data_IF_318432281542
#
_entry.id   IF_318432281542
#
_cell.length_a   1.000
_cell.length_b   1.000
_cell.length_c   1.000
_cell.angle_alpha   90.00
_cell.angle_beta   90.00
_cell.angle_gamma   90.00
#
_symmetry.space_group_name_H-M   'P 1'
#
loop_
_entity.id
_entity.type
_entity.pdbx_description
1 polymer ?
#
# COMPACT_ATOMS: atom_id res chain seq x y z
N UNK A 1 20.74 -6.15 10.99
CA UNK A 1 20.48 -4.48 9.65
C UNK A 1 19.53 -5.24 9.39
N UNK A 2 19.23 -5.60 7.96
CA UNK A 2 18.09 -5.80 6.95
C UNK A 2 16.71 -6.73 7.65
N UNK A 3 17.30 -7.53 8.41
CA UNK A 3 15.76 -8.35 9.24
C UNK A 3 15.77 -7.89 10.49
N UNK A 4 16.13 -6.98 11.26
CA UNK A 4 15.82 -5.94 12.17
C UNK A 4 15.55 -5.25 11.34
N UNK A 5 15.20 -4.45 11.06
CA UNK A 5 14.37 -3.63 10.22
C UNK A 5 13.18 -4.21 9.60
N UNK A 6 13.10 -5.48 9.13
CA UNK A 6 11.95 -6.26 8.48
C UNK A 6 10.93 -6.85 10.13
N UNK A 7 11.95 -6.79 11.32
CA UNK A 7 11.37 -6.72 12.47
C UNK A 7 10.70 -6.01 13.11
N UNK A 8 11.00 -4.82 13.00
CA UNK A 8 10.24 -3.61 13.24
C UNK A 8 9.64 -2.95 12.54
N UNK A 9 9.21 -3.48 10.83
CA UNK A 9 8.35 -3.17 10.16
C UNK A 9 7.33 -4.07 10.62
N UNK A 10 7.52 -5.55 11.23
CA UNK A 10 6.66 -6.51 11.43
C UNK A 10 5.75 -6.15 12.52
N UNK A 11 6.28 -5.26 13.14
CA UNK A 11 5.35 -4.61 14.58
C UNK A 11 4.27 -3.68 14.02
N UNK A 12 4.70 -2.98 12.87
CA UNK A 12 3.63 -1.66 12.83
C UNK A 12 2.75 -3.18 11.57
N UNK A 13 2.64 -3.79 11.56
CA UNK A 13 2.00 -4.88 10.66
C UNK A 13 1.27 -5.62 11.50
N UNK A 14 1.84 -6.00 12.57
CA UNK A 14 1.12 -6.67 13.70
C UNK A 14 0.19 -5.63 14.61
N UNK A 15 0.89 -4.08 14.74
CA UNK A 15 -0.36 -3.14 15.10
C UNK A 15 -1.65 -2.71 14.23
N UNK A 16 -1.15 -2.95 12.42
CA UNK A 16 -2.51 -2.59 11.78
C UNK A 16 -3.24 -3.82 12.00
N UNK A 17 -3.21 -4.68 11.97
CA UNK A 17 -3.98 -6.62 12.03
C UNK A 17 -4.68 -6.18 13.43
N UNK A 18 -3.74 -6.11 14.52
CA UNK A 18 -4.64 -5.92 15.86
C UNK A 18 -5.69 -4.66 15.49
N UNK A 19 -5.92 -3.42 15.24
CA UNK A 19 -6.41 -2.47 14.53
C UNK A 19 -7.62 -2.49 14.27
N UNK A 20 -7.52 -3.69 13.29
CA UNK A 20 -8.80 -4.42 12.25
C UNK A 20 -9.37 -5.21 12.77
N UNK A 21 -8.69 -6.47 13.84
CA UNK A 21 -9.39 -7.10 14.55
C UNK A 21 -10.39 -6.47 15.91
N UNK A 22 -9.75 -4.98 16.21
CA UNK A 22 -10.54 -4.63 17.28
C UNK A 22 -12.00 -3.93 16.68
N UNK A 23 -11.80 -2.99 15.85
CA UNK A 23 -12.74 -2.42 15.02
C UNK A 23 -13.70 -3.33 14.41
N UNK A 24 -13.01 -4.67 13.66
CA UNK A 24 -13.89 -6.03 12.88
C UNK A 24 -14.76 -6.45 14.53
N UNK A 25 -14.47 -6.54 15.52
CA UNK A 25 -15.07 -6.92 16.42
C UNK A 25 -16.30 -6.40 16.93
N UNK A 26 -15.85 -4.66 16.94
CA UNK A 26 -16.82 -3.75 17.52
C UNK A 26 -17.53 -3.58 16.74
N UNK A 27 -17.56 -3.38 15.07
CA UNK A 27 -18.44 -3.22 13.85
C UNK A 27 -18.78 -4.54 13.17
N UNK A 28 -19.37 -5.71 13.34
CA UNK A 28 -18.87 -6.96 12.97
C UNK A 28 -19.70 -6.75 11.49
N UNK A 29 -21.20 -6.16 11.58
CA UNK A 29 -21.96 -6.35 10.36
C UNK A 29 -21.39 -5.09 9.41
N UNK A 30 -20.49 -3.77 10.15
CA UNK A 30 -20.37 -2.77 8.99
C UNK A 30 -18.76 -3.43 7.89
N UNK A 31 -17.99 -3.83 9.08
CA UNK A 31 -16.35 -4.90 8.57
C UNK A 31 -16.97 -6.28 7.56
N UNK A 32 -17.14 -5.61 6.13
CA UNK A 32 -17.45 -7.03 5.15
C UNK A 32 -15.75 -7.64 4.34
N UNK A 33 -14.86 -7.04 5.12
CA UNK A 33 -14.00 -8.25 4.39
C UNK A 33 -14.01 -9.96 4.80
N UNK A 34 -14.03 -10.52 3.85
CA UNK A 34 -14.04 -11.75 3.65
C UNK A 34 -13.06 -12.58 2.48
N UNK A 35 -13.16 -13.88 2.76
CA UNK A 35 -12.55 -14.37 1.47
C UNK A 35 -13.04 -14.08 0.00
N UNK A 36 -12.39 -13.87 -0.96
CA UNK A 36 -12.91 -12.99 -2.20
C UNK A 36 -13.22 -11.84 -2.15
N UNK A 37 -12.94 -11.26 -1.09
CA UNK A 37 -12.92 -9.82 -1.29
C UNK A 37 -11.74 -9.48 -1.54
N UNK A 38 -12.14 -8.64 -2.96
CA UNK A 38 -11.04 -8.20 -3.44
C UNK A 38 -10.75 -6.46 -4.10
N UNK A 39 -11.60 -6.07 -3.15
CA UNK A 39 -11.74 -4.59 -3.59
C UNK A 39 -10.60 -3.35 -3.05
N UNK A 40 -9.80 -4.01 -1.81
CA UNK A 40 -8.40 -3.76 -2.03
C UNK A 40 -7.26 -3.71 -2.88
N UNK A 41 -7.72 -5.10 -4.05
CA UNK A 41 -6.88 -5.21 -4.46
C UNK A 41 -6.95 -4.86 -5.86
N UNK A 42 -8.28 -3.73 -6.27
CA UNK A 42 -8.33 -2.97 -7.14
C UNK A 42 -8.14 -1.41 -6.57
N UNK A 43 -8.27 -1.30 -5.35
CA UNK A 43 -7.08 0.59 -5.52
C UNK A 43 -5.61 0.66 -5.78
N UNK A 44 -5.45 1.77 -6.05
CA UNK A 44 -4.31 2.10 -6.47
C UNK A 44 -3.69 3.06 -5.02
N UNK A 45 -2.85 2.43 -4.80
CA UNK A 45 -2.18 3.06 -3.81
C UNK A 45 -0.48 2.73 -4.17
N UNK A 46 0.62 3.19 -3.43
CA UNK A 46 1.85 3.15 -3.38
C UNK A 46 2.64 2.22 -1.93
N UNK A 47 3.58 1.75 -1.94
CA UNK A 47 4.13 1.32 -0.63
C UNK A 47 5.35 1.66 -0.34
N UNK A 48 5.98 2.27 0.80
CA UNK A 48 6.73 2.31 1.29
C UNK A 48 8.15 2.12 1.07
N UNK A 49 9.58 2.73 0.65
CA UNK A 49 11.04 2.06 0.39
C UNK A 49 10.76 0.70 1.35
N UNK A 50 10.79 0.39 2.28
CA UNK A 50 10.46 -0.17 3.31
C UNK A 50 9.65 -1.42 3.19
N UNK A 51 8.56 -0.96 3.22
CA UNK A 51 7.56 -2.44 2.59
C UNK A 51 8.08 -2.58 1.06
N UNK A 52 8.51 -2.04 0.31
CA UNK A 52 8.96 -2.51 -0.93
C UNK A 52 9.81 -3.46 -0.92
N UNK A 53 10.98 -3.44 -0.16
CA UNK A 53 12.31 -4.67 0.46
C UNK A 53 11.57 -5.14 0.86
N UNK A 54 10.26 -4.99 1.73
CA UNK A 54 10.00 -6.38 2.45
C UNK A 54 9.35 -7.16 1.54
N UNK A 55 8.55 -6.95 0.47
CA UNK A 55 7.54 -7.35 0.23
C UNK A 55 8.62 -8.15 -1.22
N UNK A 56 9.48 -7.39 -2.00
CA UNK A 56 10.64 -7.66 -2.79
C UNK A 56 11.13 -8.63 -2.18
N UNK A 57 11.64 -9.31 -1.03
CA UNK A 57 12.15 -10.43 -0.53
C UNK A 57 11.69 -11.24 -0.65
N UNK A 58 9.92 -10.82 -0.05
CA UNK A 58 9.06 -12.47 0.02
C UNK A 58 8.77 -12.97 -1.34
N UNK A 59 8.43 -11.65 -2.36
CA UNK A 59 7.88 -12.38 -3.21
C UNK A 59 8.88 -12.89 -4.06
N UNK A 60 10.20 -13.07 -4.18
CA UNK A 60 11.22 -14.05 -4.66
C UNK A 60 11.71 -15.41 -4.12
N UNK A 61 10.59 -15.65 -2.58
CA UNK A 61 10.20 -17.13 -2.04
C UNK A 61 9.19 -17.58 -3.03
N UNK A 62 8.20 -16.73 -3.93
CA UNK A 62 6.97 -17.54 -3.96
C UNK A 62 7.60 -18.76 -5.29
N UNK A 63 6.85 -19.61 -5.21
CA UNK A 63 6.56 -20.42 -6.83
C UNK A 63 7.18 -19.60 -7.66
N UNK A 64 7.63 -20.25 -8.46
CA UNK A 64 8.50 -19.91 -9.93
C UNK A 64 7.10 -19.55 -10.97
N UNK A 65 6.11 -20.29 -10.85
CA UNK A 65 5.24 -20.24 -11.99
C UNK A 65 4.00 -18.61 -11.25
N UNK A 66 3.95 -19.13 -10.03
CA UNK A 66 3.10 -17.71 -9.51
C UNK A 66 3.99 -16.48 -9.45
N UNK A 67 5.09 -16.55 -9.28
CA UNK A 67 5.90 -14.77 -10.41
C UNK A 67 5.79 -15.00 -11.59
N UNK A 68 6.21 -15.27 -12.22
CA UNK A 68 5.41 -14.71 -13.81
C UNK A 68 4.49 -14.75 -13.51
N UNK A 69 3.30 -15.32 -12.98
CA UNK A 69 2.32 -14.66 -13.40
C UNK A 69 2.03 -13.52 -12.64
N UNK A 70 2.51 -13.18 -11.45
CA UNK A 70 2.63 -12.00 -10.91
C UNK A 70 3.21 -10.80 -11.71
N UNK A 71 4.47 -11.26 -12.44
CA UNK A 71 5.06 -10.38 -13.04
C UNK A 71 4.52 -9.76 -14.49
N UNK A 72 3.75 -10.72 -15.26
CA UNK A 72 2.63 -10.38 -16.05
C UNK A 72 1.96 -9.35 -15.69
N UNK A 73 1.33 -9.69 -14.87
CA UNK A 73 0.24 -8.78 -13.99
C UNK A 73 0.26 -7.65 -13.96
N UNK A 74 2.13 -7.43 -13.05
CA UNK A 74 2.83 -5.98 -13.15
C UNK A 74 2.68 -4.98 -13.91
N UNK A 75 3.29 -5.84 -15.31
CA UNK A 75 3.37 -4.96 -16.58
C UNK A 75 1.93 -4.46 -17.13
N UNK A 76 0.75 -5.61 -16.72
CA UNK A 76 -0.52 -4.64 -17.30
C UNK A 76 -0.81 -4.06 -16.12
N UNK A 77 -0.63 -3.97 -14.36
CA UNK A 77 -1.04 -2.76 -13.97
C UNK A 77 -0.56 -1.13 -14.32
N UNK A 78 1.02 -1.88 -14.43
CA UNK A 78 1.82 -0.28 -15.16
C UNK A 78 1.48 0.65 -16.34
N UNK A 79 0.87 -0.44 -17.25
CA UNK A 79 0.29 0.01 -18.55
C UNK A 79 -0.93 0.81 -17.94
N UNK A 80 -1.98 -0.16 -17.54
CA UNK A 80 -3.15 0.49 -16.91
C UNK A 80 -2.37 1.70 -15.85
N UNK A 81 -2.14 2.16 -15.05
CA UNK A 81 -1.40 3.65 -14.79
C UNK A 81 -1.20 4.78 -14.96
N UNK A 82 -0.06 4.08 -16.12
CA UNK A 82 0.51 4.96 -17.33
C UNK A 82 -0.70 5.72 -18.22
N UNK A 83 -2.22 5.15 -18.58
CA UNK A 83 -3.20 5.39 -18.97
C UNK A 83 -3.70 6.31 -18.53
N UNK A 84 -3.61 5.91 -17.49
CA UNK A 84 -4.68 6.79 -16.16
C UNK A 84 -4.05 7.86 -15.91
N UNK A 85 -2.39 8.33 -15.77
CA UNK A 85 -2.28 9.48 -15.44
C UNK A 85 -2.11 10.28 -17.41
N UNK A 86 -1.79 9.88 -18.06
CA UNK A 86 -2.26 10.29 -18.96
C UNK A 86 -3.65 10.93 -19.24
N UNK A 87 -4.51 10.75 -18.98
CA UNK A 87 -5.89 10.95 -18.89
C UNK A 87 -6.14 12.08 -18.00
N UNK A 88 -5.29 12.21 -16.58
CA UNK A 88 -5.33 12.94 -15.45
C UNK A 88 -4.40 14.34 -16.04
N UNK A 89 -3.79 14.10 -17.16
CA UNK A 89 -2.40 15.13 -17.10
C UNK A 89 -3.81 16.94 -17.49
N UNK A 90 -4.98 16.33 -18.05
CA UNK A 90 -5.51 18.00 -17.68
C UNK A 90 -5.80 18.56 -16.84
N UNK A 91 -5.32 17.82 -15.41
CA UNK A 91 -5.73 18.43 -14.42
C UNK A 91 -4.47 19.00 -13.61
N UNK A 92 -2.72 19.00 -14.77
CA UNK A 92 -1.95 19.48 -14.31
C UNK A 92 -2.03 20.98 -13.28
N UNK A 93 -2.56 21.62 -13.42
CA UNK A 93 -2.61 22.94 -12.95
C UNK A 93 -3.17 23.00 -11.34
N UNK A 94 -4.06 22.20 -11.31
CA UNK A 94 -4.97 21.21 -10.02
C UNK A 94 -4.42 20.23 -9.81
N UNK A 95 -3.45 19.84 -8.67
CA UNK A 95 -2.74 19.05 -8.16
C UNK A 95 -3.99 17.78 -7.52
N UNK A 96 -5.01 18.93 -6.63
CA UNK A 96 -5.55 17.91 -5.48
C UNK A 96 -6.75 17.13 -6.69
N UNK A 97 -7.23 17.87 -8.04
CA UNK A 97 -7.96 16.77 -8.47
C UNK A 97 -7.36 15.51 -9.20
N UNK A 98 -6.02 15.64 -9.20
CA UNK A 98 -5.38 14.97 -9.97
C UNK A 98 -4.72 13.74 -8.99
N UNK A 99 -4.90 14.11 -7.76
CA UNK A 99 -4.64 13.23 -6.66
C UNK A 99 -6.03 12.36 -6.38
N UNK A 100 -7.19 13.30 -6.65
CA UNK A 100 -8.68 12.92 -6.23
C UNK A 100 -8.60 11.48 -7.54
N UNK A 101 -8.41 12.28 -8.77
CA UNK A 101 -9.12 11.20 -10.05
C UNK A 101 -7.89 9.67 -9.76
N UNK A 102 -6.78 10.08 -9.27
CA UNK A 102 -5.67 8.92 -9.20
C UNK A 102 -6.64 8.06 -8.02
N UNK A 103 -7.32 8.46 -7.48
CA UNK A 103 -7.62 7.67 -5.82
C UNK A 103 -8.50 6.63 -6.28
N UNK A 104 -9.67 7.65 -7.48
CA UNK A 104 -10.67 6.91 -7.94
C UNK A 104 -10.57 5.60 -9.43
N UNK A 105 -9.16 5.88 -9.82
CA UNK A 105 -8.57 4.74 -10.99
C UNK A 105 -9.17 3.32 -10.10
N UNK A 106 -9.19 2.18 -11.02
CA UNK A 106 -9.34 1.05 -10.28
C UNK A 106 -8.38 0.02 -11.39
N UNK A 107 -7.33 -0.08 -10.67
CA UNK A 107 -6.45 -0.89 -11.50
C UNK A 107 -5.76 -2.95 -10.90
N UNK A 108 -5.97 -3.90 -11.39
CA UNK A 108 -5.79 -4.91 -10.89
C UNK A 108 -4.41 -4.86 -10.01
N UNK A 109 -4.32 -5.40 -8.76
CA UNK A 109 -3.05 -5.70 -8.60
C UNK A 109 -2.37 -6.88 -8.74
N UNK A 110 -1.67 -6.99 -8.85
CA UNK A 110 -0.48 -7.97 -9.61
C UNK A 110 -0.78 -9.29 -9.04
N UNK A 111 -0.65 -9.09 -7.41
CA UNK A 111 -1.29 -10.48 -6.73
C UNK A 111 -2.68 -10.55 -6.72
N UNK A 112 -3.30 -10.52 -7.10
CA UNK A 112 -4.54 -11.10 -7.07
C UNK A 112 -4.97 -11.88 -8.43
N UNK A 113 -5.21 -12.99 -7.84
CA UNK A 113 -5.20 -14.77 -8.69
C UNK A 113 -6.48 -14.37 -9.76
N UNK A 114 -6.82 -15.53 -10.30
CA UNK A 114 -8.20 -15.38 -11.51
C UNK A 114 -8.92 -16.00 -10.67
N UNK A 115 -8.82 -16.42 -9.42
CA UNK A 115 -9.78 -16.55 -8.55
C UNK A 115 -10.39 -15.44 -7.74
N UNK A 116 -9.35 -14.46 -7.95
CA UNK A 116 -9.86 -13.32 -7.04
C UNK A 116 -9.19 -13.41 -5.61
N UNK A 117 -8.09 -14.45 -5.65
CA UNK A 117 -7.41 -14.34 -4.11
C UNK A 117 -6.26 -13.76 -4.20
N UNK A 118 -5.37 -12.85 -3.17
CA UNK A 118 -4.41 -12.40 -3.05
C UNK A 118 -3.56 -13.69 -2.69
N UNK A 119 -2.24 -14.19 -3.64
CA UNK A 119 -1.26 -14.83 -3.67
C UNK A 119 -0.62 -14.56 -3.03
N UNK A 120 -0.52 -13.20 -2.04
CA UNK A 120 0.73 -12.85 -1.39
C UNK A 120 0.10 -12.22 0.36
N UNK A 121 -1.03 -12.72 0.28
CA UNK A 121 -2.00 -12.13 1.85
C UNK A 121 -1.29 -12.21 3.03
N UNK A 122 -0.21 -13.16 2.88
CA UNK A 122 0.50 -12.97 5.03
C UNK A 122 1.60 -11.90 4.65
N UNK A 123 1.91 -10.92 3.78
CA UNK A 123 2.93 -10.35 3.56
C UNK A 123 2.49 -9.18 2.75
N UNK A 124 1.02 -9.19 2.45
CA UNK A 124 0.59 -7.56 2.02
C UNK A 124 0.76 -6.66 3.06
N UNK A 125 1.26 -5.29 2.03
CA UNK A 125 1.12 -3.87 2.73
C UNK A 125 0.08 -3.98 3.82
N UNK A 126 0.24 -2.88 5.16
CA UNK A 126 -0.10 -2.16 5.69
C UNK A 126 -1.61 -1.54 5.40
N UNK A 127 -1.59 -0.81 4.05
CA UNK A 127 -2.95 -0.30 3.50
C UNK A 127 -3.79 -1.63 3.29
N UNK A 128 -3.39 -2.70 2.88
CA UNK A 128 -4.52 -3.59 2.34
C UNK A 128 -5.06 -3.67 4.20
N UNK A 129 -3.90 -3.87 4.71
CA UNK A 129 -4.84 -5.05 6.33
C UNK A 129 -5.80 -3.69 6.71
N UNK A 130 -5.84 -2.64 6.62
CA UNK A 130 -7.03 -1.30 7.64
C UNK A 130 -7.51 -1.48 5.93
N UNK A 131 -7.42 -1.41 4.75
CA UNK A 131 -8.46 -1.10 4.08
C UNK A 131 -10.36 -1.02 4.14
N UNK A 132 -10.35 -2.34 4.82
CA UNK A 132 -11.77 -2.79 5.10
C UNK A 132 -12.40 -1.88 6.54
N UNK A 133 -11.73 -0.97 7.49
CA UNK A 133 -11.61 -0.37 8.45
C UNK A 133 -11.57 1.17 8.13
N UNK A 134 -12.28 1.88 8.83
CA UNK A 134 -12.26 3.28 8.81
C UNK A 134 -10.92 3.35 9.61
N UNK A 135 -10.28 5.24 8.37
CA UNK A 135 -9.20 5.34 8.27
C UNK A 135 -9.04 7.01 8.18
N UNK A 136 -8.49 7.45 8.48
CA UNK A 136 -8.18 9.26 8.69
C UNK A 136 -6.90 9.54 7.98
N UNK A 137 -6.59 10.68 7.33
CA UNK A 137 -5.76 11.08 6.88
C UNK A 137 -5.72 12.79 6.83
N UNK A 138 -4.57 13.29 7.30
CA UNK A 138 -4.61 14.97 7.62
C UNK A 138 -3.88 15.35 6.65
N UNK A 139 -4.90 16.15 5.46
CA UNK A 139 -4.34 16.70 4.46
C UNK A 139 -4.01 18.23 4.55
N UNK A 140 -3.20 18.37 6.03
CA UNK A 140 -2.36 19.80 6.04
C UNK A 140 -3.99 20.79 6.35
N UNK A 141 -5.10 20.84 6.39
CA UNK A 141 -5.86 21.68 6.27
C UNK A 141 -7.33 20.91 7.57
N UNK A 142 -7.66 19.65 6.85
CA UNK A 142 -8.81 19.01 7.98
C UNK A 142 -8.19 17.57 7.62
N UNK A 143 -8.33 17.12 8.91
CA UNK A 143 -8.58 15.52 9.18
C UNK A 143 -9.90 14.79 8.31
N UNK A 144 -9.42 13.99 7.50
CA UNK A 144 -10.51 13.67 6.44
C UNK A 144 -10.81 11.66 7.01
N UNK A 145 -12.00 11.21 7.16
CA UNK A 145 -11.89 10.24 7.77
C UNK A 145 -12.42 9.13 6.43
N UNK A 146 -12.46 7.72 5.80
CA UNK A 146 -12.28 7.28 4.92
C UNK A 146 -12.92 5.55 5.04
N UNK A 147 -13.34 4.65 4.38
CA UNK A 147 -13.91 3.80 4.88
C UNK A 147 -13.94 2.84 3.20
N UNK A 148 -13.82 1.69 3.38
CA UNK A 148 -14.22 0.97 1.66
C UNK A 148 -15.47 0.91 1.81
N UNK A 149 -15.66 1.77 0.13
CA UNK A 149 -17.04 1.79 -0.13
C UNK A 149 -17.78 0.91 -0.44
N UNK A 150 -17.21 -0.52 0.11
CA UNK A 150 -18.19 -1.84 -0.14
C UNK A 150 -18.22 -1.85 1.53
N UNK A 151 -17.63 -1.30 2.37
CA UNK A 151 -18.06 -1.35 3.99
C UNK A 151 -19.29 -1.28 4.50
N UNK A 152 -20.08 -1.43 5.39
CA UNK A 152 -21.01 -0.97 6.26
C UNK A 152 -21.17 0.34 7.20
N UNK A 153 -19.80 0.69 6.93
CA UNK A 153 -19.67 2.23 8.13
C UNK A 153 -20.50 3.04 7.44
N UNK A 154 -21.17 3.93 7.98
CA UNK A 154 -21.94 5.33 7.44
C UNK A 154 -21.35 6.44 7.35
N UNK A 155 -21.13 7.63 6.87
CA UNK A 155 -20.37 9.05 6.82
C UNK A 155 -21.07 9.72 7.98
N UNK A 156 -22.35 9.65 7.91
CA UNK A 156 -23.23 10.37 9.30
C UNK A 156 -22.98 9.72 10.36
N UNK A 157 -21.90 8.79 10.88
CA UNK A 157 -21.93 8.29 12.40
C UNK A 157 -20.04 8.20 12.32
N UNK A 158 -19.93 9.03 13.26
CA UNK A 158 -18.47 8.25 13.88
C UNK A 158 -18.04 7.13 14.49
N UNK A 159 -17.36 6.57 13.92
CA UNK A 159 -16.58 5.50 14.02
C UNK A 159 -14.95 5.74 14.85
N UNK A 160 -14.81 4.68 15.43
CA UNK A 160 -12.90 4.99 15.75
C UNK A 160 -12.54 4.38 14.38
N UNK A 161 -10.92 5.91 14.44
CA UNK A 161 -10.20 5.84 12.64
C UNK A 161 -8.68 5.27 13.12
N UNK A 162 -8.25 4.48 11.99
CA UNK A 162 -7.03 4.69 12.24
C UNK A 162 -6.24 5.70 11.85
N UNK A 163 -5.63 6.36 12.20
CA UNK A 163 -4.57 7.57 11.97
C UNK A 163 -3.58 6.92 10.82
N UNK A 164 -3.92 7.40 9.64
CA UNK A 164 -2.92 6.70 8.56
C UNK A 164 -1.68 7.13 8.97
N UNK A 165 -1.82 8.61 9.28
CA UNK A 165 -0.38 9.28 9.20
C UNK A 165 0.55 9.27 9.97
N UNK A 166 0.18 8.27 11.23
CA UNK A 166 0.88 8.20 11.90
C UNK A 166 1.33 6.99 11.30
N UNK A 167 1.38 6.21 11.39
CA UNK A 167 1.66 4.65 10.20
C UNK A 167 2.58 5.34 9.01
N UNK A 168 1.88 5.61 8.20
CA UNK A 168 3.05 6.61 7.08
C UNK A 168 4.12 7.40 7.54
N UNK A 169 3.93 7.93 9.23
CA UNK A 169 5.39 8.22 9.80
C UNK A 169 6.23 7.25 9.94
N UNK A 170 5.98 5.98 10.54
CA UNK A 170 6.45 5.01 11.02
C UNK A 170 7.58 4.39 10.08
N UNK A 171 6.29 4.04 8.61
CA UNK A 171 6.93 3.40 7.96
C UNK A 171 8.10 4.30 6.66
N UNK A 172 8.01 5.69 7.02
CA UNK A 172 9.17 6.83 6.65
C UNK A 172 9.89 6.90 7.22
N UNK A 173 10.02 6.70 8.85
CA UNK A 173 10.80 6.43 9.76
C UNK A 173 11.75 5.42 9.39
N UNK A 174 11.14 4.29 9.37
CA UNK A 174 12.20 2.90 8.67
C UNK A 174 12.77 3.10 7.56
N UNK A 175 12.05 3.76 6.70
CA UNK A 175 12.70 3.63 5.16
C UNK A 175 13.85 4.57 5.50
N UNK A 176 13.94 5.26 6.43
CA UNK A 176 15.17 6.58 6.16
C UNK A 176 16.12 5.55 6.84
N UNK A 177 16.05 4.73 8.48
CA UNK A 177 17.06 3.52 8.60
C UNK A 177 17.45 2.56 7.82
N UNK A 178 16.66 2.38 6.74
CA UNK A 178 16.80 1.13 5.46
C UNK A 178 17.56 2.10 4.45
N UNK A 179 17.36 3.10 4.24
CA UNK A 179 18.51 3.70 3.21
C UNK A 179 19.95 4.62 3.90
N UNK A 180 19.82 4.79 5.37
CA UNK A 180 21.31 4.92 6.23
C UNK A 180 22.02 4.08 6.12
N UNK A 181 21.69 2.79 6.44
CA UNK A 181 22.19 1.46 6.43
C UNK A 181 22.81 0.92 5.30
N UNK A 182 21.87 1.79 4.11
CA UNK A 182 22.20 1.66 2.81
C UNK A 182 23.49 2.43 2.34
N UNK A 183 24.04 2.88 3.42
CA UNK A 183 24.94 4.57 2.95
C UNK A 183 24.70 5.73 2.07
N UNK A 184 22.87 5.83 1.85
CA UNK A 184 22.45 6.68 1.13
C UNK A 184 22.82 8.03 2.06
N UNK A 185 22.95 9.46 1.22
CA UNK A 185 23.67 10.34 1.58
C UNK A 185 22.33 11.34 2.72
N UNK A 186 21.61 11.09 1.86
CA UNK A 186 20.06 12.20 1.99
C UNK A 186 19.01 11.20 2.07
N UNK A 187 18.53 10.09 2.85
CA UNK A 187 17.93 9.54 3.21
C UNK A 187 16.36 9.67 3.16
N UNK A 188 16.38 11.10 3.66
CA UNK A 188 15.05 11.94 4.14
C UNK A 188 14.14 12.44 2.54
N UNK A 189 14.88 12.24 1.54
CA UNK A 189 14.63 13.01 0.52
C UNK A 189 13.58 11.99 -0.33
N UNK A 190 13.78 10.59 -0.18
CA UNK A 190 13.35 9.07 -1.07
C UNK A 190 12.73 8.51 -0.07
N UNK A 191 12.37 8.96 1.29
CA UNK A 191 11.88 7.51 2.17
C UNK A 191 10.48 8.14 2.18
N UNK A 192 10.17 9.27 1.96
CA UNK A 192 8.63 9.46 1.83
C UNK A 192 7.82 8.87 0.89
N UNK A 193 8.77 8.83 -0.22
CA UNK A 193 8.25 8.16 -1.52
C UNK A 193 7.10 6.83 -1.46
N UNK A 194 6.12 7.16 -2.20
CA UNK A 194 5.46 5.64 -2.10
C UNK A 194 5.76 5.25 -3.60
N UNK A 195 5.95 4.25 -3.68
CA UNK A 195 6.05 3.54 -4.92
C UNK A 195 5.02 2.08 -5.44
N UNK A 196 4.22 2.29 -6.48
CA UNK A 196 3.93 1.65 -7.15
C UNK A 196 3.74 0.08 -7.31
N UNK A 197 3.30 -0.61 -6.60
CA UNK A 197 3.65 -2.16 -6.37
C UNK A 197 4.02 -2.31 -7.46
N UNK A 198 3.13 -2.52 -8.92
CA UNK A 198 3.83 -3.21 -10.35
C UNK A 198 5.23 -2.63 -10.45
N UNK A 199 5.93 -1.47 -9.95
CA UNK A 199 6.95 -1.02 -10.06
C UNK A 199 7.89 -1.95 -9.14
N UNK A 200 8.01 -1.51 -7.86
CA UNK A 200 8.27 -2.83 -7.03
C UNK A 200 8.80 -4.67 -7.76
N UNK A 201 7.44 -4.90 -7.83
CA UNK A 201 7.87 -6.27 -8.70
C UNK A 201 8.79 -6.50 -9.24
N UNK A 202 9.08 -5.27 -10.09
CA UNK A 202 9.86 -5.36 -11.63
C UNK A 202 11.19 -4.61 -11.18
N UNK A 203 11.66 -4.19 -10.02
CA UNK A 203 13.08 -3.76 -9.61
C UNK A 203 13.91 -4.77 -8.80
N UNK A 204 15.10 -4.16 -9.05
CA UNK A 204 15.77 -5.07 -8.20
C UNK A 204 15.67 -5.28 -6.72
N UNK A 205 16.41 -5.59 -5.83
CA UNK A 205 16.57 -5.75 -4.57
C UNK A 205 17.19 -4.71 -4.14
N UNK A 206 18.38 -4.56 -4.65
CA UNK A 206 19.46 -3.34 -4.09
C UNK A 206 18.93 -1.95 -4.93
N UNK A 207 18.17 -2.49 -6.11
CA UNK A 207 17.61 -0.60 -6.50
C UNK A 207 16.61 -0.11 -5.06
N UNK A 208 15.97 -0.51 -5.11
CA UNK A 208 14.88 -0.61 -3.74
C UNK A 208 15.73 -0.03 -2.35
N UNK A 209 16.99 -0.73 -2.34
CA UNK A 209 17.47 -0.58 -0.65
C UNK A 209 18.68 1.04 -0.88
N UNK A 210 18.87 0.58 -2.02
CA UNK A 210 19.95 2.33 -2.96
C UNK A 210 18.86 3.55 -3.03
N UNK A 211 17.62 2.91 -2.95
CA UNK A 211 16.45 4.25 -3.63
C UNK A 211 16.87 4.21 -4.65
N UNK A 212 17.20 4.13 -6.17
CA UNK A 212 17.04 3.67 -7.47
C UNK A 212 15.74 3.57 -7.82
N UNK A 213 15.21 4.49 -7.66
CA UNK A 213 13.65 4.20 -7.87
C UNK A 213 13.44 5.34 -9.88
N UNK A 214 14.34 5.40 -10.22
CA UNK A 214 14.24 5.65 -11.67
C UNK A 214 14.21 4.88 -12.79
#
# INVERSE_FOLDING_TARGET
MIDDLFGKYLQEVRKADYLFKTIQGKYPSSVRCRIHCCDCCRAVFGVFPIEAAYIHNHFNRLDRKIRRDVLRGAEKAEAEMLKAKDKLQVFDDKPQMKVYGLGKQRVRCPFLSENEECVFYENRPIICRIYGIPFSLNDGKKEKAYACGLSGFQESVAYPTVKLDKIYQELCNLSKELFTEAGYIQPEKKANLMLPLSRVLRMSFEAIVKGDFE
#
